data_IF_051174725655
#
_entry.id   IF_051174725655
#
_cell.length_a   1.000
_cell.length_b   1.000
_cell.length_c   1.000
_cell.angle_alpha   90.00
_cell.angle_beta   90.00
_cell.angle_gamma   90.00
#
_symmetry.space_group_name_H-M   'P 1'
#
loop_
_entity.id
_entity.type
_entity.pdbx_description
1 polymer ?
#
# COMPACT_ATOMS: atom_id res chain seq x y z
N UNK A 1 -3.57 -12.56 13.62
CA UNK A 1 -3.15 -11.71 14.29
C UNK A 1 -1.65 -10.97 13.75
N UNK A 2 -1.32 -9.93 13.66
CA UNK A 2 -0.23 -8.79 13.61
C UNK A 2 -0.23 -8.36 14.61
N UNK A 3 0.82 -7.90 15.41
CA UNK A 3 0.70 -6.66 16.55
C UNK A 3 2.30 -6.18 16.40
N UNK A 4 2.29 -5.39 16.47
CA UNK A 4 3.52 -4.52 16.54
C UNK A 4 3.59 -3.82 17.90
N UNK A 5 4.47 -3.71 18.36
CA UNK A 5 4.91 -2.77 19.61
C UNK A 5 6.15 -2.27 19.55
N UNK A 6 5.53 -1.25 19.64
CA UNK A 6 7.17 0.36 19.45
C UNK A 6 8.01 0.28 19.18
N UNK A 7 7.56 -0.72 17.96
CA UNK A 7 8.67 -0.57 17.06
C UNK A 7 9.69 0.56 16.31
N UNK A 8 11.31 0.39 16.78
CA UNK A 8 11.40 1.46 16.16
C UNK A 8 12.77 0.79 15.20
N UNK A 9 13.03 1.36 13.92
CA UNK A 9 14.02 1.27 13.31
C UNK A 9 15.07 2.65 12.68
N UNK A 10 16.63 2.22 13.47
CA UNK A 10 17.51 2.99 13.22
C UNK A 10 18.87 2.67 12.35
N UNK A 11 18.65 3.29 11.50
CA UNK A 11 20.32 2.47 10.32
C UNK A 11 21.65 3.21 10.97
N UNK A 12 22.68 2.23 10.79
CA UNK A 12 24.01 3.16 10.64
C UNK A 12 24.38 4.53 10.14
N UNK A 13 23.57 4.99 9.03
CA UNK A 13 23.88 6.04 8.69
C UNK A 13 23.08 7.28 9.87
N UNK A 14 22.47 7.26 10.43
CA UNK A 14 21.44 7.42 11.40
C UNK A 14 19.84 7.67 11.91
N UNK A 15 19.85 7.85 10.14
CA UNK A 15 18.19 8.00 10.25
C UNK A 15 17.43 7.08 10.42
N UNK A 16 16.51 7.47 10.82
CA UNK A 16 15.25 6.85 12.00
C UNK A 16 14.40 6.46 10.80
N UNK A 17 13.96 5.22 10.33
CA UNK A 17 13.12 5.04 9.27
C UNK A 17 11.77 4.44 9.83
N UNK A 18 11.28 3.86 10.88
CA UNK A 18 10.32 3.68 11.74
C UNK A 18 10.65 4.51 13.23
N UNK A 19 9.93 5.00 14.06
CA UNK A 19 9.97 5.93 15.19
C UNK A 19 8.81 5.15 16.44
N UNK A 20 8.87 4.92 17.00
CA UNK A 20 8.32 4.23 17.91
C UNK A 20 6.62 3.57 17.45
N UNK A 21 6.46 2.82 16.52
CA UNK A 21 5.35 2.55 15.63
C UNK A 21 4.96 1.28 16.76
N UNK A 22 3.66 1.47 16.45
CA UNK A 22 2.48 0.77 17.16
C UNK A 22 1.58 0.10 16.09
N UNK A 23 0.84 -1.13 16.08
CA UNK A 23 -0.15 -1.17 15.11
C UNK A 23 -0.91 -2.47 15.64
N UNK A 24 -2.02 -2.69 15.66
CA UNK A 24 -2.72 -4.13 15.86
C UNK A 24 -3.74 -4.35 14.39
N UNK A 25 -3.36 -5.46 13.76
CA UNK A 25 -4.23 -5.45 13.08
C UNK A 25 -4.76 -7.73 13.17
N UNK A 26 -6.02 -7.69 12.39
CA UNK A 26 -6.68 -9.22 12.46
C UNK A 26 -6.63 -9.22 10.97
N UNK A 27 -7.36 -10.51 10.43
CA UNK A 27 -7.78 -10.72 9.25
C UNK A 27 -8.84 -9.23 9.13
N UNK A 28 -7.97 -9.49 7.35
CA UNK A 28 -8.55 -8.32 6.50
C UNK A 28 -7.69 -7.57 5.89
N UNK A 29 -8.11 -6.56 4.83
CA UNK A 29 -6.80 -5.69 4.34
C UNK A 29 -6.66 -4.32 4.77
N UNK A 30 -5.66 -3.95 5.10
CA UNK A 30 -4.98 -3.41 5.91
C UNK A 30 -3.97 -2.33 4.52
N UNK A 31 -4.51 -0.77 4.30
CA UNK A 31 -3.42 -0.10 3.86
C UNK A 31 -2.51 0.56 4.41
N UNK A 32 -1.28 0.44 4.06
CA UNK A 32 -0.91 1.65 4.52
C UNK A 32 -0.17 2.59 3.68
N UNK A 33 -0.71 4.38 3.98
CA UNK A 33 -0.70 5.12 2.95
C UNK A 33 0.57 5.86 3.47
N UNK A 34 1.10 6.69 2.82
CA UNK A 34 2.29 7.51 3.34
C UNK A 34 3.34 8.31 2.10
N UNK A 35 3.61 9.47 2.18
CA UNK A 35 4.79 9.41 1.04
C UNK A 35 6.06 8.35 0.87
N UNK A 36 6.43 9.11 -0.03
CA UNK A 36 7.95 8.00 -0.28
C UNK A 36 9.07 8.45 1.10
N UNK A 37 9.72 7.46 1.32
CA UNK A 37 10.62 7.83 2.70
C UNK A 37 9.67 7.30 4.09
N UNK A 38 8.49 7.27 4.28
CA UNK A 38 7.26 7.63 5.29
C UNK A 38 8.03 6.43 6.00
N UNK A 39 8.13 5.34 5.25
CA UNK A 39 8.97 4.12 6.16
C UNK A 39 8.65 2.89 5.82
N UNK A 40 6.98 3.22 4.82
CA UNK A 40 6.57 1.71 4.68
C UNK A 40 7.32 0.53 4.04
N UNK A 41 8.06 0.55 3.41
CA UNK A 41 9.00 -0.64 2.62
C UNK A 41 9.92 -0.88 3.72
N UNK A 42 10.20 0.09 5.11
CA UNK A 42 11.02 -0.30 5.97
C UNK A 42 10.30 -1.67 6.92
N UNK A 43 8.95 -1.01 7.32
CA UNK A 43 8.20 -1.53 7.64
C UNK A 43 7.88 -3.11 7.38
N UNK A 44 7.45 -2.86 6.44
CA UNK A 44 7.41 -4.24 5.61
C UNK A 44 8.32 -5.48 6.06
N UNK A 45 9.88 -4.71 5.10
CA UNK A 45 10.94 -5.54 5.37
C UNK A 45 11.16 -6.06 6.71
N UNK A 46 10.55 -5.84 7.63
CA UNK A 46 10.49 -6.25 9.08
C UNK A 46 9.61 -7.04 9.34
N UNK A 47 8.66 -6.62 9.05
CA UNK A 47 7.42 -7.76 9.22
C UNK A 47 7.64 -9.44 8.51
N UNK A 48 8.24 -9.26 7.10
CA UNK A 48 8.46 -10.15 6.84
C UNK A 48 10.05 -10.70 6.61
N UNK A 49 10.44 -10.43 7.79
CA UNK A 49 12.29 -11.06 7.98
C UNK A 49 13.19 -10.19 7.75
N UNK A 50 13.03 -9.77 6.28
CA UNK A 50 14.20 -9.23 5.83
C UNK A 50 15.33 -8.33 6.77
N UNK A 51 14.58 -7.64 7.72
CA UNK A 51 15.69 -6.59 8.60
C UNK A 51 15.24 -6.68 9.87
N UNK A 52 16.04 -7.06 10.83
CA UNK A 52 15.91 -6.97 12.31
C UNK A 52 15.42 -4.80 12.43
N UNK A 53 14.37 -4.97 13.45
CA UNK A 53 14.06 -3.54 14.22
C UNK A 53 15.41 -3.61 15.35
N UNK A 54 15.62 -2.01 15.60
CA UNK A 54 16.59 -1.35 16.33
C UNK A 54 16.02 -1.85 17.87
N UNK A 55 14.60 -1.44 18.06
CA UNK A 55 13.81 -1.73 19.35
C UNK A 55 12.48 -2.34 19.01
N UNK A 56 11.85 -2.97 20.06
CA UNK A 56 10.25 -3.30 19.79
C UNK A 56 10.16 -4.61 19.41
N UNK A 57 9.00 -5.00 19.05
CA UNK A 57 8.84 -6.47 18.42
C UNK A 57 7.63 -6.56 17.40
N UNK A 58 7.55 -7.48 17.04
CA UNK A 58 5.97 -8.15 16.39
C UNK A 58 5.89 -9.46 16.14
N UNK A 59 5.00 -9.22 16.40
CA UNK A 59 4.36 -10.77 16.66
C UNK A 59 3.18 -11.46 15.87
N UNK A 60 3.44 -12.40 15.29
CA UNK A 60 2.43 -13.09 14.41
C UNK A 60 1.63 -14.11 14.83
N UNK A 61 0.94 -13.95 15.19
CA UNK A 61 -0.60 -15.11 15.55
C UNK A 61 0.49 -16.00 17.05
N UNK A 62 0.65 -14.78 17.59
CA UNK A 62 1.30 -14.88 18.74
C UNK A 62 2.71 -15.17 19.03
N UNK A 63 3.62 -15.56 17.87
CA UNK A 63 5.10 -15.83 17.44
C UNK A 63 5.75 -14.52 17.41
N UNK A 64 6.88 -14.41 18.00
CA UNK A 64 7.81 -13.10 17.83
C UNK A 64 8.36 -13.23 16.62
N UNK A 65 8.45 -13.04 15.83
CA UNK A 65 9.27 -12.94 13.86
C UNK A 65 10.40 -13.25 14.07
N UNK A 66 10.95 -12.64 15.48
CA UNK A 66 13.10 -12.95 15.56
C UNK A 66 12.81 -13.76 16.19
N UNK A 67 12.50 -14.80 16.76
CA UNK A 67 12.46 -16.06 17.65
C UNK A 67 11.93 -16.94 16.72
N UNK A 68 11.08 -17.11 16.10
CA UNK A 68 10.43 -18.11 15.02
C UNK A 68 10.26 -17.30 13.64
N UNK A 69 11.35 -17.09 13.25
CA UNK A 69 11.20 -16.96 11.62
C UNK A 69 10.57 -17.36 10.67
N UNK A 70 10.86 -19.03 11.01
CA UNK A 70 10.39 -19.77 10.32
C UNK A 70 8.42 -20.11 10.06
N UNK A 71 8.44 -20.41 11.79
CA UNK A 71 6.74 -19.81 11.20
C UNK A 71 6.20 -18.83 10.43
N UNK A 72 6.52 -17.94 10.69
CA UNK A 72 6.83 -16.58 9.93
C UNK A 72 6.33 -17.18 8.52
N UNK A 73 7.80 -17.27 8.46
CA UNK A 73 7.69 -17.26 6.76
C UNK A 73 7.50 -18.41 5.60
N UNK A 74 6.74 -19.33 6.91
CA UNK A 74 5.99 -20.99 5.56
C UNK A 74 4.39 -20.19 6.25
N UNK A 75 4.05 -19.28 6.32
CA UNK A 75 3.03 -18.55 6.30
C UNK A 75 2.84 -17.25 5.77
N UNK A 76 3.86 -16.81 5.11
CA UNK A 76 3.81 -15.55 4.59
C UNK A 76 4.05 -15.30 3.12
N UNK A 77 3.13 -14.51 2.29
CA UNK A 77 3.23 -14.58 0.80
C UNK A 77 4.19 -12.65 1.24
N UNK A 78 4.90 -12.58 0.30
CA UNK A 78 5.46 -11.66 0.02
C UNK A 78 5.85 -10.82 -1.25
N UNK A 79 5.37 -9.49 -1.50
CA UNK A 79 5.57 -9.38 -3.10
C UNK A 79 6.32 -7.86 -3.15
N UNK A 80 7.97 -7.73 -3.15
CA UNK A 80 8.56 -7.04 -2.91
C UNK A 80 8.16 -5.67 -4.23
N UNK A 81 8.33 -4.29 -4.02
CA UNK A 81 7.69 -3.42 -5.21
C UNK A 81 8.94 -3.52 -6.28
N UNK A 82 10.06 -4.29 -6.44
CA UNK A 82 11.46 -4.39 -7.43
C UNK A 82 11.31 -5.74 -6.91
N UNK A 83 10.85 -6.94 -7.80
CA UNK A 83 10.68 -8.60 -7.65
C UNK A 83 11.43 -8.83 -9.33
N UNK A 84 12.44 -9.59 -8.74
CA UNK A 84 13.47 -10.16 -9.99
C UNK A 84 12.65 -11.31 -10.56
N UNK A 85 12.39 -11.96 -11.72
CA UNK A 85 11.85 -13.16 -12.64
C UNK A 85 12.81 -13.98 -13.06
N UNK A 86 13.36 -15.08 -12.80
CA UNK A 86 13.99 -15.91 -13.92
C UNK A 86 13.72 -16.15 -14.93
N UNK A 87 13.97 -15.31 -16.34
CA UNK A 87 13.80 -14.96 -17.55
C UNK A 87 14.08 -16.17 -18.36
N UNK A 88 14.51 -17.12 -18.27
CA UNK A 88 15.02 -18.28 -18.82
C UNK A 88 14.43 -19.76 -18.55
N UNK A 89 13.05 -19.63 -17.31
CA UNK A 89 12.47 -20.63 -17.30
C UNK A 89 11.12 -20.26 -17.82
N UNK A 90 9.83 -21.10 -17.63
CA UNK A 90 8.40 -20.79 -18.35
C UNK A 90 7.46 -20.29 -16.74
N UNK A 91 6.82 -19.45 -16.51
CA UNK A 91 5.70 -19.51 -15.85
C UNK A 91 5.75 -20.28 -14.12
N UNK A 92 4.87 -21.84 -15.11
CA UNK A 92 4.90 -22.78 -14.28
C UNK A 92 6.10 -22.97 -13.68
N UNK A 93 7.58 -23.39 -14.48
CA UNK A 93 8.68 -23.44 -14.02
C UNK A 93 9.03 -22.46 -12.66
N UNK A 94 9.12 -21.53 -13.11
CA UNK A 94 9.38 -20.32 -12.21
C UNK A 94 8.02 -20.78 -10.73
N UNK A 95 7.27 -20.96 -11.03
CA UNK A 95 6.25 -21.01 -9.71
C UNK A 95 6.30 -22.72 -8.95
N UNK A 96 6.28 -23.72 -9.83
CA UNK A 96 7.02 -24.56 -9.22
C UNK A 96 8.01 -24.73 -8.55
N UNK A 97 9.32 -24.01 -8.64
CA UNK A 97 10.56 -23.68 -7.84
C UNK A 97 10.02 -23.20 -6.56
N UNK A 98 9.47 -22.09 -6.99
CA UNK A 98 9.78 -21.18 -5.38
C UNK A 98 8.43 -22.14 -4.72
N UNK A 99 7.29 -22.68 -5.30
CA UNK A 99 6.74 -23.25 -4.15
C UNK A 99 7.15 -24.52 -3.68
N UNK A 100 7.94 -24.89 -4.61
CA UNK A 100 8.85 -25.89 -3.62
C UNK A 100 9.62 -25.58 -2.42
N UNK A 101 9.98 -24.45 -2.63
CA UNK A 101 10.81 -24.18 -1.14
C UNK A 101 10.22 -23.37 -0.38
N UNK A 102 8.96 -23.54 -0.61
CA UNK A 102 7.97 -23.53 0.31
C UNK A 102 7.10 -24.84 1.28
N UNK A 103 7.67 -25.95 0.14
CA UNK A 103 7.39 -27.57 0.90
C UNK A 103 5.76 -27.57 -0.89
N UNK A 104 5.16 -27.37 -1.43
CA UNK A 104 4.35 -26.91 -2.04
C UNK A 104 4.70 -27.42 -3.45
N UNK A 105 4.76 -29.12 -3.53
CA UNK A 105 4.45 -29.96 -4.88
C UNK A 105 3.45 -30.31 -6.12
N UNK A 106 2.22 -29.94 -5.40
CA UNK A 106 1.02 -29.69 -6.08
C UNK A 106 1.31 -29.38 -7.72
N UNK A 107 1.51 -30.03 -8.51
CA UNK A 107 1.45 -29.31 -10.45
C UNK A 107 -0.28 -28.44 -10.30
N UNK A 108 -1.36 -29.28 -9.77
CA UNK A 108 -2.87 -28.65 -9.81
C UNK A 108 -2.67 -27.38 -8.95
N UNK A 109 -2.33 -27.20 -7.52
CA UNK A 109 -2.05 -26.22 -6.85
C UNK A 109 -1.26 -24.54 -7.74
N UNK A 110 0.02 -25.52 -8.08
CA UNK A 110 0.73 -23.95 -9.52
C UNK A 110 0.02 -23.52 -10.22
N UNK A 111 -0.77 -24.38 -11.09
CA UNK A 111 -2.22 -23.96 -12.31
C UNK A 111 -2.91 -23.42 -11.47
N UNK A 112 -3.87 -23.63 -10.41
CA UNK A 112 -4.77 -22.94 -9.92
C UNK A 112 -4.31 -21.35 -9.59
N UNK A 113 -3.08 -21.57 -9.11
CA UNK A 113 -2.78 -20.15 -8.84
C UNK A 113 -2.26 -19.15 -9.93
N UNK A 114 -1.89 -20.00 -10.98
CA UNK A 114 -1.30 -18.96 -12.00
C UNK A 114 -2.92 -18.83 -12.89
N UNK A 115 -4.13 -19.16 -12.81
CA UNK A 115 -5.24 -19.16 -13.07
C UNK A 115 -5.93 -17.95 -12.41
N UNK A 116 -6.21 -17.59 -11.15
CA UNK A 116 -6.38 -17.07 -9.82
C UNK A 116 -5.82 -15.48 -10.53
N UNK A 117 -4.44 -15.19 -10.97
CA UNK A 117 -3.62 -14.00 -11.70
C UNK A 117 -3.87 -13.55 -13.21
N UNK A 118 -4.92 -14.79 -14.10
CA UNK A 118 -4.96 -14.87 -15.28
C UNK A 118 -3.57 -15.05 -16.12
N UNK A 119 -2.69 -15.59 -15.49
CA UNK A 119 -1.26 -16.73 -16.61
C UNK A 119 -1.67 -18.15 -16.62
N UNK A 120 -3.06 -19.01 -16.78
CA UNK A 120 -3.19 -19.80 -17.19
C UNK A 120 -2.73 -20.14 -18.51
N UNK A 121 -3.29 -19.35 -19.24
CA UNK A 121 -3.04 -19.74 -21.08
C UNK A 121 -1.17 -19.26 -20.60
N UNK A 122 -0.98 -18.61 -20.12
CA UNK A 122 0.88 -18.65 -20.76
C UNK A 122 1.86 -19.22 -19.60
N UNK A 123 1.54 -20.66 -18.77
CA UNK A 123 1.61 -21.48 -17.69
C UNK A 123 3.32 -21.70 -18.59
N UNK A 124 3.05 -22.28 -19.84
CA UNK A 124 4.17 -22.83 -20.34
C UNK A 124 5.40 -21.60 -21.09
N UNK A 125 4.77 -20.15 -21.46
CA UNK A 125 5.35 -19.36 -21.70
C UNK A 125 6.40 -18.98 -21.45
N UNK A 126 7.62 -18.64 -21.82
CA UNK A 126 8.85 -18.27 -21.06
C UNK A 126 8.61 -16.61 -20.75
N UNK A 127 9.38 -16.89 -19.37
CA UNK A 127 9.25 -15.16 -18.60
C UNK A 127 9.66 -14.35 -18.87
N UNK A 128 10.81 -14.52 -20.24
CA UNK A 128 11.46 -13.45 -21.18
C UNK A 128 10.38 -12.72 -21.96
N UNK A 129 9.51 -13.78 -22.36
CA UNK A 129 8.32 -12.73 -23.10
C UNK A 129 7.52 -12.03 -22.53
N UNK A 130 7.51 -12.37 -21.51
CA UNK A 130 5.97 -11.53 -20.96
C UNK A 130 6.33 -9.97 -20.76
N UNK A 131 4.69 -9.18 -20.84
CA UNK A 131 4.72 -8.28 -20.86
C UNK A 131 5.27 -7.53 -19.24
N UNK A 132 5.06 -6.22 -18.55
CA UNK A 132 5.44 -5.83 -17.66
C UNK A 132 4.41 -6.08 -16.12
N UNK A 133 2.95 -5.95 -17.03
CA UNK A 133 1.98 -6.46 -16.42
C UNK A 133 2.05 -8.02 -15.90
N UNK A 134 2.34 -8.97 -16.95
CA UNK A 134 2.07 -10.09 -16.96
C UNK A 134 3.37 -10.92 -16.20
N UNK A 135 4.77 -9.90 -15.29
CA UNK A 135 5.74 -10.12 -14.37
C UNK A 135 4.78 -9.86 -13.52
N UNK A 136 4.22 -8.61 -12.99
CA UNK A 136 3.81 -8.50 -12.28
C UNK A 136 2.70 -9.18 -11.78
N UNK A 137 1.71 -9.51 -12.33
CA UNK A 137 1.26 -11.00 -12.07
C UNK A 137 1.74 -12.14 -11.78
N UNK A 138 2.76 -12.63 -12.16
CA UNK A 138 3.58 -13.83 -11.70
C UNK A 138 4.36 -13.67 -10.82
N UNK A 139 4.67 -12.56 -10.26
CA UNK A 139 5.24 -11.74 -8.64
C UNK A 139 3.76 -12.10 -7.96
N UNK A 140 2.92 -11.37 -8.43
CA UNK A 140 1.48 -12.29 -7.28
C UNK A 140 1.27 -13.75 -7.17
N UNK A 141 1.55 -14.13 -8.06
CA UNK A 141 1.45 -15.78 -7.71
C UNK A 141 2.48 -16.30 -7.34
N UNK A 142 3.68 -15.63 -7.00
CA UNK A 142 4.54 -16.34 -6.18
C UNK A 142 4.59 -15.73 -5.00
N UNK A 143 3.63 -15.42 -4.34
CA UNK A 143 3.21 -14.63 -2.75
C UNK A 143 2.02 -15.57 -2.69
N UNK A 144 1.12 -15.89 -3.04
CA UNK A 144 0.45 -16.88 -3.17
C UNK A 144 0.44 -18.17 -3.01
N UNK A 145 1.31 -19.09 -3.81
CA UNK A 145 1.92 -20.37 -4.27
C UNK A 145 1.32 -21.07 -2.97
N UNK A 146 2.23 -20.32 -1.62
CA UNK A 146 1.80 -20.87 0.10
C UNK A 146 0.24 -20.82 0.41
N UNK A 147 -0.91 -20.89 0.36
CA UNK A 147 -1.87 -19.44 0.78
C UNK A 147 -1.55 -19.47 1.81
N UNK A 148 -0.78 -17.90 1.91
CA UNK A 148 -0.21 -17.26 2.93
C UNK A 148 -1.27 -16.83 3.70
N UNK A 149 -1.01 -17.18 5.14
CA UNK A 149 -2.26 -16.61 6.41
C UNK A 149 -1.99 -15.02 6.43
N UNK A 150 -0.56 -14.87 6.24
CA UNK A 150 -0.20 -12.98 5.66
C UNK A 150 0.33 -12.77 4.49
N UNK A 151 -0.16 -12.10 3.96
CA UNK A 151 0.39 -11.53 2.70
C UNK A 151 0.75 -9.62 2.63
N UNK A 152 1.94 -9.81 2.27
CA UNK A 152 2.65 -7.95 2.59
C UNK A 152 3.11 -7.83 0.83
N UNK A 153 2.54 -6.86 0.51
CA UNK A 153 2.75 -6.24 -1.06
C UNK A 153 2.62 -4.74 -0.97
N UNK A 154 4.29 -4.69 -1.96
CA UNK A 154 5.05 -3.29 -1.67
C UNK A 154 4.55 -2.65 -2.85
N UNK A 155 3.55 -1.36 -3.43
CA UNK A 155 3.38 -1.02 -3.96
C UNK A 155 2.96 -1.57 -5.59
N UNK A 156 2.05 -2.81 -5.45
CA UNK A 156 1.82 -3.43 -6.03
C UNK A 156 0.97 -3.19 -7.77
N UNK A 157 0.24 -2.30 -7.81
CA UNK A 157 -0.09 -1.54 -8.84
C UNK A 157 0.67 -0.38 -9.64
N UNK A 158 1.63 -0.11 -9.29
CA UNK A 158 2.63 0.24 -10.18
C UNK A 158 3.23 -0.40 -11.51
N UNK A 159 2.76 0.18 -12.76
CA UNK A 159 2.59 -0.43 -13.96
C UNK A 159 1.58 -1.32 -14.34
N UNK A 160 0.46 -1.29 -13.30
CA UNK A 160 -0.65 -2.11 -14.08
C UNK A 160 -1.29 -1.16 -14.76
N UNK A 161 -2.31 -1.58 -15.54
CA UNK A 161 -3.13 -0.74 -16.05
C UNK A 161 -4.39 -1.04 -15.75
N UNK A 162 -5.38 -0.23 -15.61
CA UNK A 162 -6.68 -0.19 -15.15
C UNK A 162 -7.43 -1.42 -15.15
N UNK A 163 -7.25 -2.15 -16.12
CA UNK A 163 -8.56 -3.04 -15.87
C UNK A 163 -7.52 -4.16 -15.23
N UNK A 164 -6.36 -4.41 -14.81
CA UNK A 164 -5.22 -5.14 -14.17
C UNK A 164 -5.93 -4.83 -12.81
N UNK A 165 -5.54 -3.54 -12.52
CA UNK A 165 -5.97 -2.91 -11.49
C UNK A 165 -7.21 -3.24 -10.28
N UNK A 166 -8.26 -3.09 -11.47
CA UNK A 166 -9.47 -4.23 -10.72
C UNK A 166 -9.49 -4.95 -10.36
N UNK A 167 -9.05 -5.99 -11.58
CA UNK A 167 -8.54 -7.62 -10.99
C UNK A 167 -7.73 -8.00 -9.80
N UNK A 168 -7.12 -6.66 -10.19
CA UNK A 168 -5.72 -7.19 -8.32
C UNK A 168 -6.51 -6.83 -7.10
N UNK A 169 -7.49 -5.81 -7.12
CA UNK A 169 -8.42 -5.08 -6.04
C UNK A 169 -9.36 -6.00 -5.54
N UNK A 170 -9.83 -6.37 -6.75
CA UNK A 170 -10.51 -7.75 -6.30
C UNK A 170 -10.19 -8.70 -5.79
N UNK A 171 -8.77 -9.63 -5.91
CA UNK A 171 -8.42 -10.83 -5.50
C UNK A 171 -7.91 -10.47 -3.88
N UNK A 172 -7.07 -9.40 -3.63
CA UNK A 172 -6.78 -8.84 -2.51
C UNK A 172 -8.33 -8.67 -1.59
N UNK A 173 -9.56 -8.35 -1.81
CA UNK A 173 -10.54 -8.79 -1.13
C UNK A 173 -11.34 -9.66 -0.47
N UNK A 174 -10.94 -10.63 -1.90
CA UNK A 174 -11.26 -11.60 -1.46
C UNK A 174 -10.47 -12.62 -0.65
N UNK A 175 -8.87 -12.17 -0.45
CA UNK A 175 -8.01 -13.04 0.44
C UNK A 175 -8.34 -12.66 1.30
N UNK A 176 -8.51 -11.17 1.59
CA UNK A 176 -8.43 -10.43 2.94
C UNK A 176 -10.00 -11.16 3.79
N UNK A 177 -10.54 -11.86 3.19
CA UNK A 177 -11.70 -12.67 4.08
C UNK A 177 -11.07 -13.48 4.74
N UNK A 178 -9.96 -14.41 4.25
CA UNK A 178 -9.63 -15.55 5.12
C UNK A 178 -7.91 -14.86 6.25
N UNK A 179 -7.27 -14.04 5.38
CA UNK A 179 -5.76 -13.53 5.58
C UNK A 179 -5.89 -12.57 6.09
N UNK A 180 -4.66 -12.33 6.88
CA UNK A 180 -4.56 -10.41 6.62
C UNK A 180 -3.39 -10.00 5.97
N UNK A 181 -3.92 -9.01 4.96
CA UNK A 181 -3.38 -8.45 3.43
C UNK A 181 -2.94 -7.44 4.38
N UNK A 182 -1.53 -6.77 3.84
CA UNK A 182 -1.34 -5.40 4.32
C UNK A 182 -0.80 -4.78 2.63
N UNK A 183 -0.82 -3.53 2.56
CA UNK A 183 -0.36 -3.49 1.22
C UNK A 183 0.00 -1.79 1.04
N UNK A 184 0.85 -1.36 0.72
CA UNK A 184 1.38 -0.16 0.47
C UNK A 184 0.62 0.64 -1.07
N UNK A 185 0.61 1.83 -1.18
CA UNK A 185 0.36 2.47 -2.16
C UNK A 185 0.76 4.08 -1.64
N UNK A 186 0.76 4.59 -2.52
CA UNK A 186 0.84 6.34 -2.66
C UNK A 186 -0.51 6.77 -3.23
N UNK A 187 -1.51 5.65 -3.79
CA UNK A 187 -2.39 6.03 -4.51
C UNK A 187 -3.61 5.94 -3.72
N UNK A 188 -4.42 6.85 -3.30
CA UNK A 188 -5.26 7.18 -2.35
C UNK A 188 -6.08 6.47 -3.13
N UNK A 189 -7.05 6.52 -4.25
CA UNK A 189 -8.06 5.38 -4.85
C UNK A 189 -7.85 4.37 -4.37
N UNK A 190 -6.57 3.91 -4.25
CA UNK A 190 -6.07 1.78 -4.50
C UNK A 190 -6.79 1.62 -3.29
N UNK A 191 -6.57 2.32 -2.33
CA UNK A 191 -6.67 1.79 -1.02
C UNK A 191 -8.34 2.11 -0.57
N UNK A 192 -8.71 2.95 -0.87
CA UNK A 192 -10.62 3.18 -0.60
C UNK A 192 -11.44 2.58 -1.35
N UNK A 193 -10.70 1.79 -2.13
CA UNK A 193 -11.85 0.13 -3.00
C UNK A 193 -11.20 -1.06 -2.20
N UNK A 194 -10.20 -1.07 -1.59
CA UNK A 194 -10.22 -2.26 -0.89
C UNK A 194 -9.78 -2.60 0.76
N UNK A 195 -9.44 -1.30 1.30
CA UNK A 195 -8.58 -1.30 2.42
C UNK A 195 -10.20 -1.15 3.29
N UNK A 196 -9.86 -2.43 4.28
CA UNK A 196 -11.39 -2.46 5.59
C UNK A 196 -10.56 -1.51 6.64
N UNK A 197 -9.23 -0.93 6.41
CA UNK A 197 -8.13 -0.29 7.31
C UNK A 197 -7.81 0.54 6.55
N UNK A 198 -7.04 1.78 6.86
CA UNK A 198 -5.65 2.61 6.71
C UNK A 198 -5.30 2.95 7.62
N UNK A 199 -3.86 2.82 7.95
CA UNK A 199 -2.18 3.38 8.60
C UNK A 199 -1.93 4.32 7.62
N UNK A 200 -1.86 5.57 8.20
CA UNK A 200 -1.71 6.38 7.37
C UNK A 200 -0.09 6.86 8.36
N UNK A 201 1.48 7.14 7.80
CA UNK A 201 2.75 6.92 8.42
C UNK A 201 2.77 8.40 7.84
N UNK A 202 3.71 8.82 8.08
CA UNK A 202 4.56 9.81 8.03
C UNK A 202 5.94 10.04 8.76
N UNK A 203 6.80 10.02 8.35
CA UNK A 203 8.53 10.25 9.01
C UNK A 203 8.76 9.38 10.33
N UNK A 204 8.13 7.71 9.59
CA UNK A 204 8.32 6.62 10.72
C UNK A 204 7.52 6.42 11.38
N UNK A 205 6.52 7.37 11.89
CA UNK A 205 5.46 7.33 12.51
C UNK A 205 4.00 6.88 12.22
N UNK A 206 3.44 6.44 12.97
CA UNK A 206 2.09 6.22 12.68
C UNK A 206 1.43 7.72 13.16
N UNK A 207 0.32 7.74 12.14
CA UNK A 207 -0.20 9.26 12.32
C UNK A 207 -1.76 8.92 12.69
N UNK A 208 -2.35 8.30 12.59
CA UNK A 208 -3.87 7.48 12.57
C UNK A 208 -4.00 6.43 11.56
N UNK A 209 -5.21 5.43 12.44
CA UNK A 209 -5.37 4.28 11.87
C UNK A 209 -6.97 4.21 12.13
N UNK A 210 -7.67 3.77 10.78
CA UNK A 210 -9.36 3.98 10.95
C UNK A 210 -9.75 3.30 9.58
N UNK A 211 -11.26 3.06 9.42
CA UNK A 211 -11.81 2.91 8.21
C UNK A 211 -11.77 3.93 7.56
N UNK A 212 -11.52 3.77 5.83
CA UNK A 212 -11.46 5.15 4.98
C UNK A 212 -12.90 6.01 5.44
N UNK A 213 -13.88 5.57 6.27
CA UNK A 213 -14.88 6.62 6.17
C UNK A 213 -14.06 7.10 7.72
N UNK A 214 -13.85 6.18 8.67
CA UNK A 214 -13.79 7.29 9.84
C UNK A 214 -12.20 8.42 9.49
N UNK A 215 -11.09 7.80 8.37
CA UNK A 215 -10.34 8.95 7.84
C UNK A 215 -11.27 10.14 6.95
N UNK A 216 -12.45 10.29 6.20
CA UNK A 216 -12.54 10.67 5.77
C UNK A 216 -13.56 12.00 6.72
N UNK A 217 -13.77 11.51 7.43
CA UNK A 217 -14.53 12.29 8.56
C UNK A 217 -14.14 13.30 9.35
N UNK A 218 -12.67 13.16 8.79
CA UNK A 218 -11.44 13.82 9.52
C UNK A 218 -11.87 15.88 9.01
N UNK A 219 -12.03 15.34 7.68
CA UNK A 219 -12.00 16.08 6.35
C UNK A 219 -13.61 16.91 6.39
N UNK A 220 -14.37 16.90 6.80
CA UNK A 220 -15.49 17.09 6.81
C UNK A 220 -15.72 18.89 7.31
N UNK A 221 -15.87 19.77 6.69
CA UNK A 221 -16.11 20.99 6.74
C UNK A 221 -14.82 21.44 6.60
N UNK A 222 -13.80 21.14 5.89
CA UNK A 222 -12.56 21.84 5.47
C UNK A 222 -12.09 21.89 4.44
N UNK A 223 -13.05 21.53 3.49
CA UNK A 223 -12.28 20.87 1.92
C UNK A 223 -13.83 22.15 1.08
N UNK A 224 -13.07 22.67 0.49
CA UNK A 224 -13.20 24.17 -0.55
C UNK A 224 -13.03 23.73 -1.78
N UNK A 225 -13.56 24.59 -2.55
CA UNK A 225 -13.58 24.88 -4.25
C UNK A 225 -13.62 26.47 -4.98
N UNK A 226 -12.88 26.44 -5.36
CA UNK A 226 -12.92 27.72 -6.17
C UNK A 226 -12.45 27.81 -7.82
N UNK A 227 -13.17 28.77 -8.58
CA UNK A 227 -12.59 28.99 -10.21
C UNK A 227 -12.39 30.41 -9.57
N UNK A 228 -10.60 30.41 -10.17
CA UNK A 228 -9.59 31.96 -9.92
C UNK A 228 -8.96 31.41 -11.71
N UNK A 229 -8.61 32.86 -11.99
CA UNK A 229 -8.07 33.18 -13.02
C UNK A 229 -6.36 32.29 -12.81
N UNK A 230 -5.96 31.94 -13.88
CA UNK A 230 -4.60 31.55 -13.89
C UNK A 230 -3.62 32.03 -12.90
N UNK A 231 -3.70 33.71 -13.49
CA UNK A 231 -2.77 34.14 -12.78
C UNK A 231 -2.97 34.58 -11.23
N UNK A 232 -4.57 34.49 -10.52
CA UNK A 232 -4.25 34.56 -9.25
C UNK A 232 -4.30 33.07 -8.56
N UNK A 233 -4.30 32.15 -9.32
CA UNK A 233 -3.81 30.68 -8.85
C UNK A 233 -2.34 30.77 -8.61
N UNK A 234 -1.44 31.24 -9.69
CA UNK A 234 -0.13 31.46 -9.34
C UNK A 234 0.14 31.98 -8.07
N UNK A 235 -0.51 33.33 -7.99
CA UNK A 235 -0.20 34.22 -6.63
C UNK A 235 -0.61 33.35 -5.34
N UNK A 236 -1.81 32.52 -5.27
CA UNK A 236 -2.11 31.85 -4.35
C UNK A 236 -2.34 30.30 -3.78
N UNK A 237 -1.23 29.43 -4.89
CA UNK A 237 -0.90 28.03 -4.74
C UNK A 237 -0.08 27.83 -3.30
N UNK A 238 1.20 29.00 -3.01
CA UNK A 238 1.95 28.68 -1.80
C UNK A 238 0.88 29.08 -0.60
N UNK A 239 -0.04 29.72 -0.53
CA UNK A 239 -0.78 29.99 0.66
C UNK A 239 -1.98 28.97 1.11
N UNK A 240 -2.57 28.41 0.09
CA UNK A 240 -3.37 26.86 -0.29
C UNK A 240 -2.99 25.63 -0.02
N UNK A 241 -3.54 24.78 0.94
CA UNK A 241 -3.44 23.52 0.97
C UNK A 241 -4.06 22.70 -0.37
N UNK A 242 -3.50 23.12 -1.40
CA UNK A 242 -4.28 22.41 -2.83
C UNK A 242 -4.38 21.19 -3.19
N UNK A 243 -5.01 20.36 -2.64
CA UNK A 243 -5.34 19.06 -3.43
C UNK A 243 -5.98 18.54 -4.70
N UNK A 244 -6.08 19.65 -5.57
CA UNK A 244 -6.21 19.69 -6.78
C UNK A 244 -6.25 20.65 -7.49
N UNK A 245 -5.77 21.02 -8.65
CA UNK A 245 -6.08 21.63 -9.63
C UNK A 245 -6.25 21.50 -10.96
N UNK A 246 -7.00 21.97 -11.61
CA UNK A 246 -7.64 21.48 -12.92
C UNK A 246 -7.59 22.74 -13.87
N UNK A 247 -7.42 23.02 -14.81
CA UNK A 247 -7.32 23.65 -15.81
C UNK A 247 -9.03 23.48 -17.12
N UNK A 248 -10.03 24.48 -16.94
CA UNK A 248 -11.07 24.67 -17.60
C UNK A 248 -11.33 25.65 -18.12
N UNK A 249 -11.96 25.90 -19.08
CA UNK A 249 -12.39 27.22 -20.05
C UNK A 249 -12.71 28.39 -19.40
N UNK A 250 -13.55 27.68 -17.99
CA UNK A 250 -13.94 29.38 -17.29
C UNK A 250 -12.67 29.33 -16.17
N UNK A 251 -11.72 29.15 -16.49
CA UNK A 251 -10.53 29.01 -15.14
C UNK A 251 -9.80 27.86 -14.68
N UNK A 252 -8.90 28.31 -14.06
CA UNK A 252 -8.31 26.99 -12.87
C UNK A 252 -9.41 26.59 -11.71
N UNK A 253 -10.00 25.60 -11.93
CA UNK A 253 -10.86 24.78 -10.77
C UNK A 253 -9.96 24.39 -9.60
N UNK A 254 -10.05 25.16 -8.16
CA UNK A 254 -8.88 24.74 -7.45
C UNK A 254 -9.66 24.03 -6.15
N UNK A 255 -9.27 23.08 -5.84
CA UNK A 255 -9.18 22.27 -4.43
C UNK A 255 -8.77 22.33 -3.47
N UNK A 256 -8.68 22.61 -2.16
CA UNK A 256 -8.25 22.93 -1.58
C UNK A 256 -8.75 22.75 0.15
N UNK A 257 -7.68 22.59 0.86
CA UNK A 257 -8.27 22.26 2.52
C UNK A 257 -7.76 23.25 3.54
N UNK A 258 -8.65 23.75 4.80
CA UNK A 258 -8.29 24.27 5.67
C UNK A 258 -9.23 24.64 5.95
N UNK A 259 -8.86 25.55 7.53
CA UNK A 259 -10.32 25.78 8.26
C UNK A 259 -9.36 27.33 8.57
N UNK A 260 -8.61 27.68 7.83
CA UNK A 260 -8.50 29.44 7.99
C UNK A 260 -8.31 29.93 6.62
N UNK A 261 -8.03 31.20 6.54
CA UNK A 261 -7.45 31.99 5.23
C UNK A 261 -8.64 31.71 4.51
N UNK A 262 -9.51 31.52 4.18
CA UNK A 262 -10.50 30.84 3.05
C UNK A 262 -10.78 32.17 2.30
N UNK A 263 -10.65 31.55 0.72
CA UNK A 263 -10.59 32.69 -0.33
C UNK A 263 -12.32 33.13 -0.30
N UNK A 264 -12.71 34.22 -0.28
CA UNK A 264 -13.59 34.70 -0.98
C UNK A 264 -14.33 34.40 -1.88
N UNK A 265 -15.43 33.71 -2.06
CA UNK A 265 -16.18 33.08 -3.02
C UNK A 265 -15.52 31.34 -3.37
N UNK A 266 -15.01 31.12 -2.24
CA UNK A 266 -14.66 29.60 -2.19
C UNK A 266 -16.16 28.67 -1.73
N UNK A 267 -16.67 27.86 -2.19
CA UNK A 267 -17.61 27.25 -1.70
C UNK A 267 -17.47 25.74 -0.96
N UNK A 268 -18.11 25.40 0.06
CA UNK A 268 -17.41 24.22 0.91
C UNK A 268 -18.18 23.22 0.22
N UNK A 269 -16.78 21.84 -0.28
CA UNK A 269 -17.38 20.80 -1.31
C UNK A 269 -17.00 19.74 -0.06
N UNK A 270 -17.40 18.30 -0.17
CA UNK A 270 -17.46 17.06 -0.09
C UNK A 270 -16.17 16.53 -0.01
N UNK A 271 -15.81 16.29 1.34
CA UNK A 271 -14.43 15.80 0.80
C UNK A 271 -14.01 14.30 0.26
N UNK A 272 -12.93 14.26 0.35
CA UNK A 272 -12.21 12.73 -0.62
C UNK A 272 -11.53 12.20 0.13
N UNK A 273 -10.69 10.94 0.02
CA UNK A 273 -9.33 10.89 0.77
C UNK A 273 -7.95 11.10 0.58
N UNK A 274 -8.13 12.05 -0.35
CA UNK A 274 -6.74 12.78 -0.77
C UNK A 274 -7.10 14.01 -0.06
N UNK A 275 -8.22 14.51 -0.10
CA UNK A 275 -8.40 15.79 0.97
C UNK A 275 -8.08 15.24 2.65
N UNK A 276 -8.85 14.28 2.87
CA UNK A 276 -8.08 13.95 4.37
C UNK A 276 -6.77 13.31 4.63
N UNK A 277 -6.13 13.00 3.56
CA UNK A 277 -4.77 12.94 3.43
C UNK A 277 -4.09 13.30 4.09
N UNK A 278 -4.08 14.74 3.01
CA UNK A 278 -3.45 16.12 3.12
C UNK A 278 -3.54 16.75 4.35
N UNK A 279 -4.81 16.42 4.96
CA UNK A 279 -4.89 16.76 6.18
C UNK A 279 -4.49 16.67 6.94
N UNK A 280 -3.99 15.37 7.21
CA UNK A 280 -3.45 14.50 8.47
C UNK A 280 -1.91 14.51 8.47
N UNK A 281 -1.72 14.60 6.82
CA UNK A 281 -0.31 14.64 6.79
C UNK A 281 0.48 15.77 6.40
N UNK A 282 0.08 17.12 6.47
CA UNK A 282 0.15 18.43 6.76
C UNK A 282 -0.33 18.80 8.09
N UNK A 283 0.64 19.01 8.94
CA UNK A 283 -0.04 20.08 10.47
C UNK A 283 0.00 21.33 9.79
N UNK A 284 -0.54 22.30 10.91
CA UNK A 284 -0.69 23.54 10.93
C UNK A 284 0.36 24.45 10.53
N UNK A 285 0.26 24.75 9.31
CA UNK A 285 1.98 26.12 8.99
C UNK A 285 1.75 26.83 10.39
N UNK A 286 3.13 26.78 10.69
CA UNK A 286 3.41 27.76 11.60
C UNK A 286 3.20 29.26 11.09
N UNK A 287 1.84 29.71 11.61
CA UNK A 287 1.80 31.07 11.32
C UNK A 287 2.54 32.42 11.20
#
# INVERSE_FOLDING_TARGET
>A
MLTIESLTKRYRTGTVAIDNFSLQCSAGVVGLLGPNGAGKTTLMQMIVTLTRPTSGRILFLDHDIRRDPNFVRSRLGYLPQDFGVYESVTAFAFLSYLGGLKGIRSRQKVMEVLESVNLHASAHVMVKTFSGGMKQRLGIAQALVNDPDLLIVDEPTAGLDPEERIRFRNLLTTLGRNSLVIFSTHIVSDLAAVAGRIAVLKKGKLITIGTPEEILSSAFGKVWEIVISSTEFENQKSKLRVSSAVQKADGVHVRFVGSDGIPRGAAAAEPDLEDAYLLLTEGARPS
#
